data_IF_111363813799
#
_entry.id   IF_111363813799
#
_cell.length_a   1.000
_cell.length_b   1.000
_cell.length_c   1.000
_cell.angle_alpha   90.00
_cell.angle_beta   90.00
_cell.angle_gamma   90.00
#
_symmetry.space_group_name_H-M   'P 1'
#
loop_
_entity.id
_entity.type
_entity.pdbx_description
1 polymer ?
#
# COMPACT_ATOMS: atom_id res chain seq x y z
N UNK A 1 20.39 14.62 5.50
CA UNK A 1 19.51 15.23 6.30
C UNK A 1 19.10 13.93 7.08
N UNK A 2 19.81 13.23 8.14
CA UNK A 2 19.25 12.12 8.98
C UNK A 2 17.97 12.17 9.74
N UNK A 3 17.13 11.80 8.92
CA UNK A 3 15.50 11.99 9.78
C UNK A 3 16.04 11.02 10.72
N UNK A 4 15.54 11.06 12.18
CA UNK A 4 16.02 9.85 13.06
C UNK A 4 14.50 8.62 13.05
N UNK A 5 14.74 7.43 13.22
CA UNK A 5 13.96 6.44 12.14
C UNK A 5 13.05 6.74 13.29
N UNK A 6 12.60 7.32 14.44
CA UNK A 6 11.80 7.74 15.05
C UNK A 6 10.59 9.33 14.38
N UNK A 7 11.25 10.03 13.98
CA UNK A 7 10.77 10.63 12.55
C UNK A 7 10.05 10.17 11.42
N UNK A 8 10.98 9.16 11.05
CA UNK A 8 10.83 8.61 9.90
C UNK A 8 9.49 7.58 10.10
N UNK A 9 9.05 6.67 11.05
CA UNK A 9 8.38 6.17 11.50
C UNK A 9 7.13 7.07 11.76
N UNK A 10 7.26 8.13 12.27
CA UNK A 10 5.99 9.08 12.59
C UNK A 10 5.90 9.48 11.30
N UNK A 11 6.59 10.07 9.93
CA UNK A 11 6.39 10.54 8.52
C UNK A 11 5.64 9.45 8.06
N UNK A 12 6.04 8.42 7.88
CA UNK A 12 5.29 7.31 7.17
C UNK A 12 4.22 7.10 7.77
N UNK A 13 4.32 6.90 8.79
CA UNK A 13 2.42 6.88 9.55
C UNK A 13 1.67 7.67 8.89
N UNK A 14 2.03 8.76 8.79
CA UNK A 14 1.33 10.19 8.64
C UNK A 14 0.25 10.10 7.28
N UNK A 15 0.57 9.38 6.79
CA UNK A 15 0.11 8.13 5.22
C UNK A 15 -1.67 8.05 5.66
N UNK A 16 -1.75 7.47 7.10
CA UNK A 16 -3.27 7.03 7.31
C UNK A 16 -3.71 7.68 8.19
N UNK A 17 -3.23 8.86 8.51
CA UNK A 17 -3.70 10.09 9.70
C UNK A 17 -5.19 10.48 9.67
N UNK A 18 -5.24 11.16 8.09
CA UNK A 18 -6.64 11.46 7.75
C UNK A 18 -7.71 10.30 7.09
N UNK A 19 -7.51 9.71 6.93
CA UNK A 19 -7.68 7.98 6.70
C UNK A 19 -8.57 7.26 7.44
N UNK A 20 -7.81 7.05 8.98
CA UNK A 20 -7.86 6.70 9.59
C UNK A 20 -8.77 7.46 10.94
N UNK A 21 -8.60 8.45 11.37
CA UNK A 21 -8.95 9.70 12.80
C UNK A 21 -10.26 10.08 11.97
N UNK A 22 -9.86 10.99 10.79
CA UNK A 22 -10.96 12.09 9.47
C UNK A 22 -11.76 11.39 8.98
N UNK A 23 -11.77 10.01 9.17
CA UNK A 23 -12.96 9.10 7.87
C UNK A 23 -12.41 9.52 6.30
N UNK A 24 -11.77 9.97 5.80
CA UNK A 24 -12.05 10.43 4.95
C UNK A 24 -11.98 9.25 3.37
N UNK A 25 -12.30 8.18 3.71
CA UNK A 25 -12.02 7.41 2.89
C UNK A 25 -13.46 6.94 2.52
N UNK A 26 -14.19 6.80 3.88
CA UNK A 26 -15.56 7.08 3.91
C UNK A 26 -16.30 8.42 3.63
N UNK A 27 -16.31 9.12 3.92
CA UNK A 27 -16.15 10.55 3.28
C UNK A 27 -16.10 10.44 1.51
N UNK A 28 -14.98 10.39 1.02
CA UNK A 28 -14.43 10.44 -0.47
C UNK A 28 -15.31 9.23 -1.37
N UNK A 29 -15.75 8.21 -0.39
CA UNK A 29 -16.92 7.07 -0.82
C UNK A 29 -18.23 7.90 -1.15
N UNK A 30 -19.00 8.76 -0.03
CA UNK A 30 -20.15 9.38 -0.50
C UNK A 30 -20.07 10.72 -1.20
N UNK A 31 -18.35 11.45 -1.66
CA UNK A 31 -18.61 12.23 -2.02
C UNK A 31 -18.36 11.48 -3.45
N UNK A 32 -18.03 10.29 -3.72
CA UNK A 32 -17.91 10.01 -5.23
C UNK A 32 -19.31 9.58 -5.65
N UNK A 33 -20.11 8.98 -4.55
CA UNK A 33 -21.58 8.57 -5.17
C UNK A 33 -22.38 9.44 -5.49
N UNK A 34 -22.54 11.12 -4.89
CA UNK A 34 -23.17 12.24 -4.90
C UNK A 34 -22.65 12.96 -5.99
N UNK A 35 -21.05 12.96 -6.09
CA UNK A 35 -20.74 13.73 -7.19
C UNK A 35 -20.25 13.43 -8.58
N UNK A 36 -20.12 12.16 -8.28
CA UNK A 36 -19.45 10.71 -9.46
C UNK A 36 -18.16 10.99 -9.29
N UNK A 37 -17.25 10.72 -10.84
CA UNK A 37 -16.20 10.33 -11.01
C UNK A 37 -15.17 11.30 -11.63
N UNK A 38 -15.84 12.17 -11.91
CA UNK A 38 -15.13 13.46 -12.48
C UNK A 38 -14.72 14.71 -11.55
N UNK A 39 -15.95 14.72 -10.88
CA UNK A 39 -15.79 15.85 -9.66
C UNK A 39 -14.83 14.77 -8.65
N UNK A 40 -14.54 13.67 -8.20
CA UNK A 40 -13.69 12.89 -7.23
C UNK A 40 -12.76 12.87 -6.93
N UNK A 41 -12.58 12.31 -8.45
CA UNK A 41 -11.11 11.93 -9.10
C UNK A 41 -10.16 13.27 -9.40
N UNK A 42 -10.66 14.52 -9.79
CA UNK A 42 -10.07 15.63 -10.09
C UNK A 42 -9.80 15.86 -8.72
N UNK A 43 -10.90 16.08 -7.71
CA UNK A 43 -9.72 16.44 -6.51
C UNK A 43 -8.93 15.75 -5.96
N UNK A 44 -9.15 13.97 -5.79
CA UNK A 44 -8.04 13.09 -5.43
C UNK A 44 -6.91 13.51 -6.49
N UNK A 45 -6.70 13.30 -7.22
CA UNK A 45 -5.37 14.57 -8.14
C UNK A 45 -5.09 15.55 -7.52
N UNK A 46 -5.85 16.53 -7.27
CA UNK A 46 -5.24 17.92 -6.71
C UNK A 46 -4.98 17.95 -5.28
N UNK A 47 -5.27 16.82 -4.67
CA UNK A 47 -5.31 16.20 -3.36
C UNK A 47 -3.21 15.90 -3.02
N UNK A 48 -3.12 14.57 -3.96
CA UNK A 48 -1.88 14.40 -4.87
C UNK A 48 -0.72 15.04 -5.25
N UNK A 49 -1.00 15.95 -5.86
CA UNK A 49 -0.10 17.30 -6.24
C UNK A 49 -0.04 18.09 -4.86
N UNK A 50 -0.71 18.37 -4.01
CA UNK A 50 -0.75 19.60 -3.03
C UNK A 50 0.21 18.89 -2.02
N UNK A 51 0.07 17.59 -1.75
CA UNK A 51 0.24 16.82 -1.06
C UNK A 51 2.26 16.05 -1.10
N UNK A 52 2.18 15.79 -2.46
CA UNK A 52 3.93 15.87 -2.90
C UNK A 52 4.22 17.31 -2.96
N UNK A 53 3.63 18.24 -3.40
CA UNK A 53 4.12 19.53 -3.79
C UNK A 53 4.77 20.19 -2.36
N UNK A 54 3.58 19.64 -1.16
CA UNK A 54 4.27 20.23 0.43
C UNK A 54 5.36 19.39 0.89
N UNK A 55 5.23 17.63 0.32
CA UNK A 55 6.92 17.13 0.61
C UNK A 55 7.91 17.56 0.21
N UNK A 56 8.06 17.87 -1.66
CA UNK A 56 9.05 18.37 -1.77
C UNK A 56 9.20 20.09 -1.26
N UNK A 57 8.36 20.89 -1.20
CA UNK A 57 8.68 22.31 -0.49
C UNK A 57 9.87 21.91 0.86
N UNK A 58 9.16 20.88 1.76
CA UNK A 58 9.68 20.42 3.37
C UNK A 58 10.68 20.16 3.40
N UNK A 59 11.67 19.09 2.01
CA UNK A 59 12.79 19.17 1.65
C UNK A 59 13.23 19.79 1.71
N UNK A 60 13.25 20.84 0.61
CA UNK A 60 14.02 21.34 -0.41
C UNK A 60 14.12 23.45 0.46
N UNK A 61 13.20 23.33 1.44
CA UNK A 61 14.02 24.58 2.16
C UNK A 61 14.73 23.96 3.30
N UNK A 62 15.32 24.88 3.76
CA UNK A 62 16.06 25.08 5.19
C UNK A 62 15.06 25.89 6.09
N UNK A 63 14.81 25.88 7.32
CA UNK A 63 13.97 26.09 8.22
C UNK A 63 14.90 26.33 9.25
N UNK A 64 14.71 27.83 9.86
CA UNK A 64 15.17 28.02 11.52
C UNK A 64 15.51 26.89 12.14
N UNK A 65 16.73 26.78 12.79
CA UNK A 65 17.56 25.60 13.91
C UNK A 65 16.34 25.68 15.02
N UNK A 66 15.74 24.39 15.62
CA UNK A 66 14.93 24.53 16.64
C UNK A 66 13.10 25.20 16.19
N UNK A 67 13.08 25.54 15.51
CA UNK A 67 11.75 24.94 14.84
C UNK A 67 11.17 23.96 14.77
N UNK A 68 9.77 23.93 15.64
CA UNK A 68 8.89 22.74 16.07
C UNK A 68 7.34 22.73 14.83
N UNK A 69 7.35 22.08 14.22
CA UNK A 69 5.71 21.51 13.87
C UNK A 69 4.84 20.09 14.39
N UNK A 70 4.04 20.25 15.16
CA UNK A 70 3.34 19.41 15.64
C UNK A 70 4.36 17.95 16.60
N UNK A 71 5.15 18.79 17.52
CA UNK A 71 5.99 18.49 18.51
C UNK A 71 7.35 17.59 17.54
N UNK A 72 7.97 18.08 16.34
CA UNK A 72 8.54 17.59 15.31
C UNK A 72 9.47 18.67 14.76
N UNK A 73 10.53 18.57 14.42
CA UNK A 73 11.13 19.45 13.46
C UNK A 73 10.38 19.78 12.13
N UNK A 74 10.33 21.06 12.29
CA UNK A 74 9.25 22.29 11.37
C UNK A 74 9.09 21.36 9.83
N UNK A 75 10.34 20.40 9.56
CA UNK A 75 10.78 20.17 8.07
C UNK A 75 10.15 19.14 7.86
N UNK A 76 10.29 18.06 9.28
CA UNK A 76 9.15 16.32 9.08
C UNK A 76 8.14 16.37 9.86
N UNK A 77 7.21 17.51 10.46
CA UNK A 77 6.14 18.12 10.41
C UNK A 77 5.33 18.01 9.20
N UNK A 78 5.83 18.99 8.46
CA UNK A 78 5.43 19.71 6.91
C UNK A 78 5.50 18.45 5.92
N UNK A 79 6.81 17.95 5.69
CA UNK A 79 6.86 16.63 5.04
C UNK A 79 5.48 15.58 5.50
N UNK A 80 5.75 15.13 6.83
CA UNK A 80 4.00 14.37 6.95
C UNK A 80 2.72 14.86 7.06
N UNK A 81 2.54 16.33 6.93
CA UNK A 81 1.33 17.07 6.41
C UNK A 81 1.15 16.35 5.49
N UNK A 82 2.19 16.59 4.35
CA UNK A 82 1.93 16.80 2.98
C UNK A 82 1.84 15.15 2.62
N UNK A 83 2.32 14.29 3.43
CA UNK A 83 1.85 12.62 2.92
C UNK A 83 1.04 12.47 3.43
N UNK A 84 0.17 12.91 4.89
CA UNK A 84 -1.55 12.73 5.16
C UNK A 84 -1.76 13.13 4.11
N UNK A 85 -1.98 14.38 3.51
CA UNK A 85 -2.65 14.37 2.25
C UNK A 85 -2.79 14.16 1.10
N UNK A 86 -1.63 13.55 0.59
CA UNK A 86 -1.26 12.64 -0.43
C UNK A 86 -1.62 11.41 -0.33
N UNK A 87 -2.19 10.83 0.75
CA UNK A 87 -2.56 9.15 1.29
C UNK A 87 -4.02 9.38 1.29
N UNK A 88 -4.97 10.90 1.21
CA UNK A 88 -6.44 10.69 1.43
C UNK A 88 -6.39 11.27 -0.41
N UNK A 89 -5.70 11.48 -0.84
CA UNK A 89 -5.58 11.81 -2.43
C UNK A 89 -5.74 10.43 -3.14
N UNK A 90 -4.69 9.49 -2.69
CA UNK A 90 -4.08 8.02 -3.25
C UNK A 90 -5.41 7.17 -3.28
N UNK A 91 -6.28 7.03 -1.72
CA UNK A 91 -7.00 6.19 -1.48
C UNK A 91 -8.19 6.94 -2.50
N UNK A 92 -8.56 8.30 -2.35
CA UNK A 92 -9.76 8.27 -3.01
C UNK A 92 -9.32 7.95 -4.48
N UNK A 93 -8.22 8.12 -5.30
CA UNK A 93 -8.28 7.59 -6.46
C UNK A 93 -8.77 6.33 -6.51
N UNK A 94 -8.46 5.78 -5.89
CA UNK A 94 -8.36 4.27 -5.75
C UNK A 94 -9.28 3.69 -6.06
N UNK A 95 -10.74 4.72 -5.07
CA UNK A 95 -11.91 4.21 -5.10
C UNK A 95 -12.65 5.05 -6.71
N UNK A 96 -11.95 5.83 -6.71
CA UNK A 96 -12.61 6.50 -8.13
C UNK A 96 -12.11 5.67 -9.32
N UNK A 97 -10.73 5.51 -9.37
CA UNK A 97 -10.58 4.38 -10.51
C UNK A 97 -11.38 3.21 -10.79
N UNK A 98 -11.37 2.55 -9.50
CA UNK A 98 -11.98 1.30 -9.80
C UNK A 98 -14.12 1.55 -10.34
N UNK A 99 -14.45 2.30 -9.58
CA UNK A 99 -15.92 2.69 -10.06
C UNK A 99 -16.01 3.54 -11.97
N UNK A 100 -14.53 3.87 -11.83
CA UNK A 100 -14.55 4.37 -13.42
C UNK A 100 -14.01 3.02 -14.65
N UNK A 101 -13.40 2.05 -14.12
CA UNK A 101 -13.49 0.62 -14.33
C UNK A 101 -14.78 -0.05 -14.55
N UNK A 102 -15.43 -0.03 -13.76
CA UNK A 102 -16.64 -1.00 -13.75
C UNK A 102 -17.64 -0.13 -14.68
N UNK A 103 -17.74 1.04 -14.73
CA UNK A 103 -18.72 1.93 -16.04
C UNK A 103 -18.21 2.01 -17.14
N UNK A 104 -17.06 2.31 -17.74
CA UNK A 104 -16.19 2.28 -19.26
C UNK A 104 -16.47 0.82 -19.49
N UNK A 105 -16.19 -0.81 -18.72
CA UNK A 105 -16.11 -1.99 -19.30
C UNK A 105 -17.35 -2.86 -18.45
N UNK A 106 -18.43 -1.96 -18.17
CA UNK A 106 -19.37 -2.71 -17.78
C UNK A 106 -20.13 -3.61 -18.89
N UNK A 107 -19.68 -5.35 -18.77
CA UNK A 107 -20.02 -5.94 -19.77
C UNK A 107 -19.62 -6.52 -20.96
N UNK A 108 -17.93 -6.06 -20.60
CA UNK A 108 -16.68 -5.96 -21.22
C UNK A 108 -15.90 -6.75 -20.90
N UNK A 109 -14.57 -6.19 -21.36
CA UNK A 109 -12.98 -6.92 -20.37
C UNK A 109 -13.03 -6.05 -19.07
N UNK A 110 -13.44 -5.90 -18.03
CA UNK A 110 -13.46 -5.25 -16.62
C UNK A 110 -12.63 -5.98 -16.00
N UNK A 111 -12.25 -7.35 -15.93
CA UNK A 111 -11.01 -8.09 -15.16
C UNK A 111 -9.99 -7.60 -15.51
N UNK A 112 -10.09 -7.87 -17.24
CA UNK A 112 -8.50 -7.37 -17.68
C UNK A 112 -8.14 -5.65 -17.36
N UNK A 113 -8.97 -4.70 -17.54
CA UNK A 113 -9.20 -3.46 -16.89
C UNK A 113 -8.55 -3.02 -15.29
N UNK A 114 -9.08 -3.92 -14.84
CA UNK A 114 -8.64 -3.98 -13.01
C UNK A 114 -7.34 -4.63 -12.80
N UNK A 115 -7.28 -5.58 -13.97
CA UNK A 115 -5.93 -6.30 -14.05
C UNK A 115 -4.66 -5.54 -14.09
N UNK A 116 -4.87 -4.52 -15.06
CA UNK A 116 -3.58 -4.12 -15.71
C UNK A 116 -4.51 -2.52 -14.72
N UNK A 117 -5.00 -1.97 -13.95
CA UNK A 117 -4.64 -0.74 -13.36
C UNK A 117 -3.51 -1.53 -12.32
N UNK A 118 -3.99 -2.63 -11.42
CA UNK A 118 -3.47 -3.53 -10.57
C UNK A 118 -1.64 -3.59 -11.20
N UNK A 119 -1.25 -4.01 -12.36
CA UNK A 119 -0.29 -3.72 -12.81
C UNK A 119 0.86 -2.99 -12.87
N UNK A 120 -0.35 -1.56 -13.42
CA UNK A 120 0.13 -0.49 -13.37
C UNK A 120 0.50 0.24 -12.14
N UNK A 121 0.10 -0.32 -11.04
CA UNK A 121 0.67 0.11 -9.71
C UNK A 121 1.44 -0.39 -8.80
N UNK A 122 1.77 -1.25 -9.39
CA UNK A 122 2.80 -2.26 -9.05
C UNK A 122 4.14 -1.72 -9.55
N UNK A 123 4.45 -1.54 -11.53
CA UNK A 123 5.02 -0.98 -11.91
C UNK A 123 5.95 0.41 -11.36
N UNK A 124 4.63 0.33 -10.59
CA UNK A 124 5.07 2.02 -9.90
C UNK A 124 6.14 2.22 -9.33
N UNK A 125 5.24 0.88 -8.30
CA UNK A 125 5.51 0.77 -6.58
C UNK A 125 7.20 -0.01 -6.87
N UNK A 126 7.46 -0.79 -7.66
CA UNK A 126 8.75 -0.92 -8.36
C UNK A 126 10.27 -0.15 -8.58
N UNK A 127 9.33 0.49 -9.74
CA UNK A 127 10.06 1.70 -10.30
C UNK A 127 10.80 2.59 -8.93
N UNK A 128 10.06 2.97 -8.22
CA UNK A 128 10.17 3.71 -7.18
C UNK A 128 10.99 3.61 -6.10
N UNK A 129 10.73 1.88 -6.07
CA UNK A 129 12.07 1.35 -4.79
C UNK A 129 13.33 1.12 -5.82
N UNK A 130 13.23 0.85 -7.00
CA UNK A 130 14.80 1.06 -7.62
C UNK A 130 15.64 2.13 -8.32
N UNK A 131 14.88 3.13 -8.30
CA UNK A 131 15.40 4.33 -9.06
C UNK A 131 15.66 5.36 -8.46
N UNK A 132 15.00 5.35 -6.71
CA UNK A 132 14.62 6.53 -6.34
C UNK A 132 16.16 7.31 -5.83
N UNK A 133 17.09 6.02 -5.51
CA UNK A 133 18.89 6.05 -4.82
C UNK A 133 19.11 6.58 -6.26
N UNK A 134 19.52 5.76 -7.07
CA UNK A 134 20.28 6.24 -7.93
C UNK A 134 19.71 7.65 -8.75
N UNK A 135 18.45 8.13 -8.52
CA UNK A 135 18.06 9.27 -9.22
C UNK A 135 18.84 10.32 -8.40
N UNK A 136 18.63 10.34 -6.65
CA UNK A 136 19.41 11.10 -5.81
C UNK A 136 20.72 11.48 -6.09
N UNK A 137 21.06 9.95 -6.04
CA UNK A 137 22.62 10.08 -6.90
C UNK A 137 23.46 11.08 -7.82
N UNK A 138 22.75 10.80 -9.10
CA UNK A 138 22.78 11.10 -10.61
C UNK A 138 22.27 12.89 -9.97
N UNK A 139 21.70 13.49 -9.13
CA UNK A 139 21.28 14.58 -9.98
C UNK A 139 22.44 15.11 -8.25
N UNK A 140 23.36 14.49 -7.70
CA UNK A 140 24.17 15.20 -6.47
C UNK A 140 25.48 15.94 -6.77
N UNK A 141 25.71 16.53 -6.08
CA UNK A 141 26.68 17.44 -6.22
C UNK A 141 27.80 17.11 -5.10
N UNK A 142 29.17 17.46 -5.47
CA UNK A 142 30.09 17.50 -4.63
C UNK A 142 30.72 19.12 -4.46
N UNK A 143 30.72 19.47 -3.11
CA UNK A 143 30.96 20.45 -2.92
C UNK A 143 32.52 20.80 -2.85
N UNK A 144 32.92 22.28 -2.50
CA UNK A 144 34.25 22.61 -2.96
C UNK A 144 35.38 21.76 -1.94
N UNK A 145 34.87 20.89 -0.93
CA UNK A 145 35.80 20.39 0.50
C UNK A 145 35.66 18.95 -0.35
N UNK A 146 35.52 18.72 -1.53
CA UNK A 146 35.14 16.70 -2.31
C UNK A 146 34.26 16.34 -1.85
N UNK A 147 33.37 16.60 -0.59
CA UNK A 147 32.35 15.74 -0.11
C UNK A 147 30.79 15.78 -1.20
N UNK A 148 30.85 14.36 -1.84
CA UNK A 148 29.59 13.75 -2.55
C UNK A 148 28.15 13.97 -1.76
N UNK A 149 27.26 15.03 -2.27
CA UNK A 149 25.95 15.13 -1.89
C UNK A 149 24.59 14.88 -2.08
N UNK A 150 23.78 13.37 -2.09
CA UNK A 150 22.95 13.26 -3.29
C UNK A 150 22.15 14.23 -2.79
N UNK A 151 21.22 14.62 -4.09
CA UNK A 151 19.78 15.87 -4.47
C UNK A 151 18.99 14.96 -4.08
N UNK A 152 18.89 14.96 -2.40
CA UNK A 152 17.29 14.03 -1.69
C UNK A 152 15.69 14.75 -2.68
N UNK A 153 15.61 16.27 -3.04
CA UNK A 153 14.71 16.80 -3.36
C UNK A 153 14.27 15.80 -5.07
N UNK A 154 15.48 15.59 -5.34
CA UNK A 154 15.00 15.21 -7.21
C UNK A 154 14.12 13.79 -7.22
N UNK A 155 14.14 12.98 -6.47
CA UNK A 155 13.06 12.03 -6.75
C UNK A 155 11.74 12.55 -6.66
N UNK A 156 11.34 13.41 -5.33
CA UNK A 156 10.26 13.96 -5.40
C UNK A 156 9.61 15.10 -6.40
N UNK A 157 10.72 15.60 -7.06
CA UNK A 157 9.98 16.81 -7.87
C UNK A 157 10.06 16.03 -9.18
N UNK A 158 10.63 14.62 -9.38
CA UNK A 158 10.04 13.57 -10.14
C UNK A 158 8.92 12.97 -10.27
N UNK A 159 8.32 12.37 -9.00
CA UNK A 159 7.06 12.46 -8.71
C UNK A 159 6.08 13.18 -8.36
N UNK A 160 6.38 14.50 -8.60
CA UNK A 160 5.53 16.00 -8.62
C UNK A 160 4.97 16.28 -9.88
N UNK A 161 6.35 15.85 -10.89
CA UNK A 161 6.06 16.20 -12.23
C UNK A 161 4.95 15.09 -12.82
N UNK A 162 5.12 13.91 -12.54
CA UNK A 162 4.42 12.99 -12.94
C UNK A 162 3.00 12.62 -12.43
N UNK A 163 2.93 13.50 -11.02
CA UNK A 163 0.90 13.91 -10.87
C UNK A 163 0.57 15.06 -11.46
N UNK A 164 1.35 15.92 -11.89
CA UNK A 164 0.96 17.31 -12.67
C UNK A 164 0.63 16.87 -14.11
N UNK A 165 1.38 15.91 -14.86
CA UNK A 165 1.07 15.12 -15.96
C UNK A 165 0.00 14.14 -15.28
N UNK A 166 -0.27 13.21 -14.92
CA UNK A 166 -1.53 12.73 -14.41
C UNK A 166 -2.81 12.93 -14.42
N UNK A 167 -2.72 14.51 -13.28
CA UNK A 167 -3.56 15.25 -13.22
C UNK A 167 -3.98 15.61 -14.70
N UNK A 168 -3.29 16.70 -15.51
CA UNK A 168 -3.70 16.75 -16.86
C UNK A 168 -4.33 15.73 -17.77
N UNK A 169 -3.79 14.76 -17.86
CA UNK A 169 -4.37 13.30 -18.47
C UNK A 169 -5.87 13.08 -17.98
N UNK A 170 -6.15 13.08 -16.53
CA UNK A 170 -6.98 12.77 -15.91
C UNK A 170 -8.21 13.69 -16.55
N UNK A 171 -7.55 15.43 -16.64
CA UNK A 171 -8.67 16.27 -16.74
C UNK A 171 -8.85 16.39 -18.07
N UNK A 172 -8.37 15.40 -19.11
CA UNK A 172 -8.62 15.21 -20.21
C UNK A 172 -9.74 14.29 -20.55
N UNK A 173 -9.39 13.45 -19.18
CA UNK A 173 -10.46 12.44 -19.13
C UNK A 173 -11.71 12.42 -18.91
N UNK A 174 -11.78 14.12 -18.42
CA UNK A 174 -13.69 13.97 -17.85
C UNK A 174 -14.13 14.12 -18.81
N UNK A 175 -13.60 14.77 -20.11
CA UNK A 175 -14.38 15.29 -21.56
C UNK A 175 -14.77 13.56 -22.10
N UNK A 176 -13.70 13.04 -21.73
CA UNK A 176 -14.51 11.37 -22.43
C UNK A 176 -15.61 11.03 -21.48
N UNK A 177 -15.22 11.17 -20.53
CA UNK A 177 -15.85 10.42 -19.52
C UNK A 177 -17.97 11.36 -19.36
N UNK A 178 -17.86 12.90 -19.84
CA UNK A 178 -18.76 13.00 -20.46
C UNK A 178 -19.38 12.93 -21.55
N UNK A 179 -18.89 12.74 -22.62
CA UNK A 179 -19.47 11.76 -23.79
C UNK A 179 -20.22 10.60 -23.65
N UNK A 180 -19.38 9.71 -22.72
CA UNK A 180 -19.82 8.46 -22.08
C UNK A 180 -21.23 8.39 -21.69
N UNK A 181 -21.00 9.52 -20.56
CA UNK A 181 -22.58 9.56 -19.95
C UNK A 181 -23.97 10.06 -20.77
N UNK A 182 -23.76 11.18 -21.58
CA UNK A 182 -24.23 11.33 -22.77
C UNK A 182 -25.08 9.98 -23.45
N UNK A 183 -24.15 9.70 -23.62
CA UNK A 183 -24.60 7.82 -24.56
C UNK A 183 -25.08 7.09 -23.75
N UNK A 184 -24.68 6.64 -22.48
CA UNK A 184 -25.70 5.67 -21.78
C UNK A 184 -26.96 6.40 -21.23
N UNK A 185 -27.13 7.36 -20.78
CA UNK A 185 -28.30 8.13 -20.59
C UNK A 185 -29.70 7.76 -22.24
N UNK A 186 -28.99 7.74 -23.38
CA UNK A 186 -29.95 8.23 -24.49
C UNK A 186 -30.10 6.14 -24.46
N UNK A 187 -29.05 5.21 -23.74
CA UNK A 187 -29.20 3.85 -23.60
C UNK A 187 -30.79 3.52 -23.32
N UNK A 188 -31.01 4.25 -22.02
CA UNK A 188 -31.82 4.31 -21.15
C UNK A 188 -30.70 3.19 -19.80
N UNK A 189 -29.63 3.74 -19.47
CA UNK A 189 -29.25 2.45 -19.01
C UNK A 189 -29.96 2.89 -17.39
N UNK A 190 -30.15 2.28 -16.07
CA UNK A 190 -30.62 2.49 -15.13
C UNK A 190 -29.51 2.82 -13.61
N UNK A 191 -29.72 3.69 -12.84
CA UNK A 191 -28.75 4.41 -12.18
C UNK A 191 -28.53 3.29 -11.21
N UNK A 192 -27.27 3.43 -10.70
CA UNK A 192 -26.48 2.49 -10.06
C UNK A 192 -26.91 3.15 -8.16
N UNK A 193 -27.45 1.65 -7.39
CA UNK A 193 -28.05 2.03 -5.85
C UNK A 193 -26.95 3.13 -5.69
N UNK A 194 -26.93 3.74 -4.67
CA UNK A 194 -26.39 4.51 -3.75
C UNK A 194 -26.29 3.72 -2.68
N UNK A 195 -25.00 4.01 -2.33
CA UNK A 195 -24.71 4.03 -0.81
C UNK A 195 -25.26 3.89 -0.33
N UNK A 196 -25.92 3.10 1.25
CA UNK A 196 -26.56 3.45 2.00
C UNK A 196 -26.01 3.37 3.69
N UNK A 197 -26.29 4.26 4.53
CA UNK A 197 -25.23 4.27 5.76
C UNK A 197 -26.28 2.53 6.61
N UNK A 198 -27.25 2.08 6.09
CA UNK A 198 -27.93 1.19 6.37
C UNK A 198 -26.66 -0.19 6.30
N UNK A 199 -26.09 -1.01 5.45
CA UNK A 199 -25.63 -1.68 4.84
C UNK A 199 -24.47 -1.72 5.44
N UNK A 200 -23.91 -0.38 6.35
CA UNK A 200 -22.48 -0.69 7.18
C UNK A 200 -23.12 -1.37 8.52
N UNK A 201 -24.22 -1.11 8.71
CA UNK A 201 -24.65 -2.16 10.32
C UNK A 201 -24.59 -3.63 9.73
N UNK A 202 -24.93 -3.88 8.45
CA UNK A 202 -24.92 -5.43 8.35
C UNK A 202 -23.86 -5.84 8.21
N UNK A 203 -23.03 -5.50 7.49
CA UNK A 203 -21.35 -5.71 7.47
C UNK A 203 -20.60 -5.92 8.74
N UNK A 204 -20.79 -4.84 9.59
CA UNK A 204 -19.91 -5.02 10.90
C UNK A 204 -20.29 -6.33 11.91
N UNK A 205 -21.94 -6.29 11.54
CA UNK A 205 -22.79 -7.36 12.48
C UNK A 205 -21.83 -8.84 11.90
N UNK A 206 -21.66 -9.08 11.17
CA UNK A 206 -21.16 -10.09 9.94
C UNK A 206 -19.47 -10.96 10.42
N UNK A 207 -19.46 -11.78 11.13
CA UNK A 207 -18.14 -12.53 11.90
C UNK A 207 -17.39 -12.78 10.68
N UNK A 208 -17.77 -13.25 9.51
CA UNK A 208 -16.78 -13.52 8.14
C UNK A 208 -16.34 -12.36 7.94
N UNK A 209 -17.00 -11.28 7.70
CA UNK A 209 -16.34 -9.86 7.48
C UNK A 209 -15.36 -9.35 8.19
N UNK A 210 -15.33 -9.54 9.49
CA UNK A 210 -13.98 -8.90 10.79
C UNK A 210 -13.12 -9.76 10.70
N UNK A 211 -13.26 -11.21 9.74
CA UNK A 211 -11.91 -12.27 9.91
C UNK A 211 -11.57 -12.26 8.81
N UNK A 212 -12.05 -11.65 7.51
CA UNK A 212 -11.54 -11.39 6.82
C UNK A 212 -10.71 -9.55 7.06
N UNK A 213 -10.98 -8.58 7.47
CA UNK A 213 -10.94 -7.76 7.80
C UNK A 213 -9.44 -7.48 8.41
N UNK A 214 -9.47 -8.37 9.37
CA UNK A 214 -8.49 -8.68 10.68
C UNK A 214 -7.47 -9.52 10.19
N UNK A 215 -7.62 -10.31 8.77
CA UNK A 215 -6.44 -11.15 8.38
C UNK A 215 -5.48 -9.61 7.48
N UNK A 216 -6.65 -9.27 6.42
CA UNK A 216 -6.09 -8.42 5.95
C UNK A 216 -5.43 -7.28 6.46
N UNK A 217 -5.63 -6.78 7.46
CA UNK A 217 -4.88 -5.57 7.55
C UNK A 217 -3.50 -5.90 8.92
N UNK A 218 -3.83 -7.73 9.41
CA UNK A 218 -2.40 -8.53 9.74
C UNK A 218 -1.28 -8.53 8.81
N UNK A 219 -2.15 -9.21 7.61
CA UNK A 219 -0.82 -9.61 6.54
C UNK A 219 -0.52 -7.98 5.60
N UNK A 220 -1.10 -7.05 5.37
CA UNK A 220 -0.65 -6.07 4.76
C UNK A 220 0.28 -5.51 5.84
N UNK A 221 0.17 -5.52 7.24
CA UNK A 221 0.78 -4.89 7.75
C UNK A 221 2.68 -5.23 7.94
N UNK A 222 2.20 -6.59 7.89
CA UNK A 222 3.44 -7.25 7.92
C UNK A 222 4.42 -6.74 6.43
N UNK A 223 4.14 -6.90 5.13
CA UNK A 223 4.45 -6.23 4.01
C UNK A 223 4.77 -4.80 3.77
N UNK A 224 3.73 -3.66 3.30
CA UNK A 224 3.61 -3.09 3.48
C UNK A 224 4.72 -1.63 4.44
N UNK A 225 4.49 -1.67 5.34
CA UNK A 225 5.56 -0.95 6.45
C UNK A 225 6.89 -1.70 6.42
N UNK A 226 6.99 -3.21 6.07
CA UNK A 226 8.27 -3.56 6.01
C UNK A 226 9.02 -3.25 4.84
N UNK A 227 7.63 -2.41 3.68
CA UNK A 227 8.82 -2.25 2.50
C UNK A 227 9.57 -1.14 2.90
N UNK A 228 9.06 0.15 3.37
CA UNK A 228 9.58 1.32 3.81
C UNK A 228 11.05 1.13 4.27
N UNK A 229 11.04 0.26 5.32
CA UNK A 229 12.68 -0.08 5.78
C UNK A 229 13.32 -1.67 5.39
N UNK A 230 12.69 -2.16 4.27
CA UNK A 230 13.40 -2.79 3.68
C UNK A 230 14.76 -2.58 2.66
N UNK A 231 14.81 -1.09 2.34
CA UNK A 231 15.89 -1.11 1.24
C UNK A 231 17.00 -0.67 2.95
N UNK A 232 16.85 0.44 3.75
CA UNK A 232 17.83 0.45 4.93
C UNK A 232 18.29 -0.93 5.49
N UNK A 233 17.43 -2.20 5.87
CA UNK A 233 17.86 -3.66 5.61
C UNK A 233 18.94 -3.82 4.85
N UNK A 234 18.81 -4.11 4.07
CA UNK A 234 19.49 -3.97 2.69
C UNK A 234 20.78 -3.59 3.18
N UNK A 235 20.99 -2.59 3.07
CA UNK A 235 22.27 -2.12 3.34
C UNK A 235 22.66 -2.38 5.04
N UNK A 236 22.15 -1.68 6.24
CA UNK A 236 22.58 -2.61 7.42
C UNK A 236 22.78 -4.07 7.52
N UNK A 237 22.17 -4.86 7.46
CA UNK A 237 22.12 -6.43 7.68
C UNK A 237 23.04 -7.16 6.47
N UNK A 238 22.46 -6.97 5.06
CA UNK A 238 23.35 -7.21 4.40
C UNK A 238 24.84 -6.93 3.26
N UNK A 239 24.62 -5.87 4.01
CA UNK A 239 26.16 -4.96 3.23
C UNK A 239 25.76 -4.83 1.71
N UNK A 240 24.59 -4.74 1.04
CA UNK A 240 24.25 -3.79 -0.42
C UNK A 240 24.56 -2.93 -0.52
N UNK A 241 25.39 -2.53 -1.27
CA UNK A 241 25.70 -1.09 -1.81
C UNK A 241 24.46 0.02 -2.24
N UNK A 242 24.57 0.85 -1.36
CA UNK A 242 23.30 2.23 -0.88
C UNK A 242 22.70 2.20 -2.22
N UNK A 243 23.15 2.39 -3.50
CA UNK A 243 22.41 2.45 -4.75
C UNK A 243 22.06 1.37 -5.48
N UNK A 244 21.77 0.84 -4.89
CA UNK A 244 21.73 -1.36 -5.31
C UNK A 244 20.37 -1.42 -4.22
N UNK A 245 20.63 -1.16 -3.25
CA UNK A 245 20.22 -1.88 -2.08
C UNK A 245 18.51 -1.69 -2.28
N UNK A 246 17.84 -0.95 -3.12
CA UNK A 246 16.25 -0.65 -3.22
C UNK A 246 16.13 -1.85 -4.08
N UNK A 247 17.07 -2.26 -5.27
CA UNK A 247 16.98 -3.28 -6.23
C UNK A 247 15.62 -4.76 -5.90
N UNK A 248 16.93 -4.76 -4.58
CA UNK A 248 16.16 -6.02 -4.00
C UNK A 248 14.59 -6.51 -3.58
N UNK A 249 14.46 -4.86 -2.59
CA UNK A 249 13.04 -4.66 -2.28
C UNK A 249 12.04 -4.92 -3.58
N UNK A 250 12.41 -4.31 -4.51
CA UNK A 250 11.72 -4.08 -5.79
C UNK A 250 10.90 -4.97 -6.32
N UNK A 251 11.92 -6.42 -6.31
CA UNK A 251 11.46 -7.64 -6.80
C UNK A 251 9.99 -8.37 -6.58
N UNK A 252 9.68 -7.86 -5.32
CA UNK A 252 8.22 -8.16 -4.56
C UNK A 252 7.17 -7.60 -4.90
N UNK A 253 7.15 -6.11 -5.68
CA UNK A 253 6.28 -5.79 -6.47
C UNK A 253 6.08 -6.16 -7.96
N UNK A 254 7.14 -6.70 -8.62
CA UNK A 254 7.14 -6.96 -10.00
C UNK A 254 7.31 -8.53 -10.22
N UNK A 255 7.45 -9.45 -8.90
CA UNK A 255 7.03 -10.73 -8.81
C UNK A 255 5.68 -10.73 -8.80
N UNK A 256 4.63 -9.47 -8.03
CA UNK A 256 3.28 -9.78 -7.96
C UNK A 256 2.51 -9.22 -9.15
N UNK A 257 3.16 -8.52 -9.94
CA UNK A 257 2.93 -8.09 -11.29
C UNK A 257 2.14 -9.58 -12.33
N UNK A 258 2.95 -10.30 -11.78
CA UNK A 258 2.56 -11.59 -12.90
C UNK A 258 2.24 -12.93 -12.00
N UNK A 259 2.69 -13.12 -10.72
CA UNK A 259 1.82 -13.83 -9.96
C UNK A 259 0.82 -14.03 -9.38
N UNK A 260 0.61 -12.64 -8.86
CA UNK A 260 -1.19 -12.20 -8.58
C UNK A 260 -2.12 -12.82 -9.20
N UNK A 261 -2.17 -12.73 -10.88
CA UNK A 261 -2.84 -13.08 -11.78
C UNK A 261 -3.35 -14.69 -12.32
N UNK A 262 -1.93 -14.90 -12.38
CA UNK A 262 -1.84 -16.50 -11.93
C UNK A 262 -2.38 -16.86 -10.55
N UNK A 263 -2.02 -16.86 -9.94
CA UNK A 263 -2.73 -17.45 -8.33
C UNK A 263 -4.58 -17.09 -8.78
N UNK A 264 -4.52 -16.04 -9.35
CA UNK A 264 -6.02 -15.79 -9.69
C UNK A 264 -6.49 -16.61 -9.96
N UNK A 265 -5.92 -16.90 -11.29
CA UNK A 265 -6.51 -18.41 -12.11
C UNK A 265 -6.74 -19.67 -11.63
N UNK A 266 -5.50 -19.77 -11.05
CA UNK A 266 -5.46 -21.09 -10.02
C UNK A 266 -6.43 -21.12 -8.98
N UNK A 267 -6.60 -20.14 -7.93
CA UNK A 267 -8.29 -19.86 -7.07
C UNK A 267 -9.48 -19.60 -8.12
N UNK A 268 -9.75 -19.09 -9.05
CA UNK A 268 -10.99 -19.46 -10.00
C UNK A 268 -11.22 -21.00 -10.61
N UNK A 269 -10.23 -21.62 -11.22
CA UNK A 269 -10.49 -23.19 -11.57
C UNK A 269 -10.45 -24.08 -10.60
N UNK A 270 -9.45 -23.93 -9.22
CA UNK A 270 -8.94 -24.76 -8.11
C UNK A 270 -9.74 -24.96 -6.90
N UNK A 271 -10.31 -23.46 -6.46
CA UNK A 271 -10.90 -22.97 -5.26
C UNK A 271 -9.67 -23.05 -4.39
N UNK A 272 -10.05 -23.44 -3.48
CA UNK A 272 -8.99 -23.57 -1.99
C UNK A 272 -8.67 -22.56 -1.27
N UNK A 273 -9.28 -20.94 -1.64
CA UNK A 273 -9.37 -19.56 -1.06
C UNK A 273 -8.58 -19.81 0.44
N UNK A 274 -9.14 -20.09 1.19
CA UNK A 274 -8.62 -19.92 2.42
C UNK A 274 -7.48 -20.70 2.93
N UNK A 275 -7.54 -22.03 2.16
CA UNK A 275 -6.20 -22.47 2.42
C UNK A 275 -4.97 -21.80 1.60
N UNK A 276 -5.29 -21.10 0.79
CA UNK A 276 -4.30 -20.17 -0.18
C UNK A 276 -3.41 -19.24 0.98
N UNK A 277 -4.82 -18.90 1.66
CA UNK A 277 -4.52 -17.34 2.49
C UNK A 277 -3.60 -18.27 3.72
N UNK A 278 -3.66 -19.23 3.93
CA UNK A 278 -2.88 -19.99 5.17
C UNK A 278 -1.76 -20.33 4.75
N UNK A 279 -1.35 -20.54 3.40
CA UNK A 279 0.22 -20.99 2.69
C UNK A 279 0.54 -19.65 2.38
N UNK A 280 0.15 -18.08 2.23
CA UNK A 280 0.63 -16.90 2.25
C UNK A 280 1.36 -16.67 3.42
N UNK A 281 0.07 -16.88 4.39
CA UNK A 281 0.37 -16.56 5.75
C UNK A 281 1.66 -17.22 6.32
N UNK A 282 1.70 -18.70 6.20
CA UNK A 282 2.97 -19.51 6.71
C UNK A 282 4.13 -19.07 6.26
N UNK A 283 4.15 -18.42 5.17
CA UNK A 283 4.95 -18.00 3.92
C UNK A 283 5.67 -16.65 4.44
N UNK A 284 5.08 -15.76 4.59
CA UNK A 284 5.26 -14.44 5.37
C UNK A 284 5.57 -14.39 6.87
N UNK A 285 5.19 -15.32 7.63
CA UNK A 285 5.98 -16.11 8.80
C UNK A 285 7.37 -16.55 9.04
N UNK A 286 7.62 -17.54 7.46
CA UNK A 286 9.22 -17.86 6.95
C UNK A 286 10.27 -16.97 6.85
N UNK A 287 9.65 -16.04 5.56
CA UNK A 287 10.58 -14.78 5.17
C UNK A 287 11.03 -13.82 6.41
N UNK A 288 10.00 -13.43 7.46
CA UNK A 288 10.47 -12.41 8.44
C UNK A 288 11.43 -12.99 9.71
N UNK A 289 10.70 -14.54 9.45
CA UNK A 289 11.71 -15.18 10.52
C UNK A 289 13.01 -15.14 9.63
N UNK A 290 13.10 -15.64 8.76
CA UNK A 290 14.91 -15.87 8.61
C UNK A 290 15.40 -14.46 7.89
N UNK A 291 14.85 -13.30 8.05
CA UNK A 291 15.36 -12.20 8.09
C UNK A 291 15.45 -11.40 9.28
N UNK A 292 14.89 -12.28 10.39
CA UNK A 292 15.39 -11.87 11.96
C UNK A 292 16.48 -12.29 12.58
N UNK A 293 16.74 -14.01 11.88
CA UNK A 293 17.81 -14.99 12.00
C UNK A 293 19.23 -14.15 11.92
N UNK A 294 20.54 -14.57 12.34
CA UNK A 294 21.66 -14.04 11.84
C UNK A 294 21.96 -15.06 10.81
N UNK A 295 21.37 -15.35 10.00
CA UNK A 295 21.97 -16.50 8.95
C UNK A 295 22.26 -15.93 7.31
N UNK A 296 23.45 -16.36 7.23
CA UNK A 296 23.97 -15.89 5.73
C UNK A 296 23.37 -14.58 5.17
N UNK A 297 24.39 -13.21 6.26
CA UNK A 297 23.70 -12.04 5.79
C UNK A 297 24.78 -11.68 4.51
N UNK A 298 24.17 -12.03 3.70
CA UNK A 298 24.54 -11.98 2.05
C UNK A 298 23.50 -11.71 1.02
N UNK A 299 23.54 -10.94 0.39
CA UNK A 299 22.77 -10.36 -0.83
C UNK A 299 21.74 -11.19 -1.41
N UNK A 300 22.23 -12.34 -1.90
CA UNK A 300 21.68 -13.36 -2.74
C UNK A 300 20.44 -14.25 -1.72
N UNK A 301 21.16 -14.22 -0.85
CA UNK A 301 19.85 -14.99 0.30
C UNK A 301 19.03 -13.74 0.32
N UNK A 302 18.45 -12.54 0.83
CA UNK A 302 18.26 -12.05 1.04
C UNK A 302 17.16 -11.72 0.01
N UNK A 303 18.10 -11.47 -1.83
CA UNK A 303 17.11 -11.91 -3.07
C UNK A 303 16.41 -13.45 -3.01
N UNK A 304 16.77 -14.27 -2.34
CA UNK A 304 15.44 -15.54 -2.48
C UNK A 304 14.74 -15.46 -1.56
N UNK A 305 14.93 -14.36 -0.09
CA UNK A 305 13.72 -14.69 0.71
C UNK A 305 13.19 -13.48 0.27
N UNK A 306 13.14 -12.44 -0.62
CA UNK A 306 12.58 -11.35 -0.93
C UNK A 306 10.95 -12.25 -2.14
N UNK A 307 11.81 -13.10 -2.98
CA UNK A 307 11.20 -13.74 -3.67
C UNK A 307 9.80 -14.45 -2.98
N UNK A 308 10.38 -15.38 -2.31
CA UNK A 308 9.45 -16.41 -1.07
C UNK A 308 8.30 -15.22 -0.78
N UNK A 309 9.06 -13.84 -0.07
CA UNK A 309 8.25 -12.96 0.08
C UNK A 309 6.91 -12.84 -1.04
N UNK A 310 7.11 -12.25 -2.15
CA UNK A 310 6.78 -11.71 -3.13
C UNK A 310 5.60 -13.08 -4.08
N UNK A 311 5.69 -14.48 -3.58
CA UNK A 311 5.06 -15.53 -3.79
C UNK A 311 4.33 -15.70 -3.12
N UNK A 312 4.36 -15.23 -1.59
CA UNK A 312 3.47 -15.23 -0.46
C UNK A 312 2.33 -14.11 -0.53
N UNK A 313 2.79 -12.80 -0.46
CA UNK A 313 1.54 -11.59 -0.76
C UNK A 313 0.80 -11.68 -2.27
N UNK A 314 1.46 -12.40 -3.24
CA UNK A 314 0.60 -12.77 -4.47
C UNK A 314 -0.63 -13.83 -4.19
N UNK A 315 -0.35 -14.52 -3.09
CA UNK A 315 -1.11 -15.62 -2.90
C UNK A 315 -2.28 -15.38 -2.16
N UNK A 316 -2.03 -14.28 -0.93
CA UNK A 316 -3.12 -13.98 -0.27
C UNK A 316 -4.34 -12.98 -0.73
N UNK A 317 -3.97 -11.79 -1.43
CA UNK A 317 -4.86 -10.71 -2.11
C UNK A 317 -5.54 -11.99 -3.33
N UNK A 318 -4.84 -12.34 -4.13
CA UNK A 318 -5.57 -13.28 -4.89
C UNK A 318 -6.58 -14.62 -4.97
N UNK A 319 -6.45 -14.97 -3.42
CA UNK A 319 -7.94 -15.59 -2.69
C UNK A 319 -8.83 -14.54 -1.58
N UNK A 320 -8.27 -13.41 -1.49
CA UNK A 320 -8.58 -12.74 -0.01
C UNK A 320 -9.85 -11.86 -0.60
N UNK A 321 -9.31 -11.07 -1.72
CA UNK A 321 -10.45 -9.94 -2.66
C UNK A 321 -11.64 -10.97 -3.05
N UNK A 322 -11.26 -11.85 -3.84
CA UNK A 322 -12.74 -12.48 -4.35
C UNK A 322 -13.11 -13.61 -3.45
N UNK A 323 -13.12 -13.63 -1.92
CA UNK A 323 -14.09 -14.43 -1.34
C UNK A 323 -14.76 -13.43 -0.64
N UNK A 324 -14.36 -12.16 -0.75
CA UNK A 324 -15.37 -11.23 -0.15
C UNK A 324 -16.40 -10.96 -0.52
N UNK A 325 -16.84 -11.38 -1.61
CA UNK A 325 -18.17 -11.63 -2.55
C UNK A 325 -18.80 -13.13 -1.72
N UNK A 326 -18.01 -13.74 -1.41
CA UNK A 326 -18.77 -15.28 -0.97
C UNK A 326 -19.36 -15.01 0.42
N UNK A 327 -19.05 -14.14 1.39
CA UNK A 327 -19.51 -13.84 2.18
C UNK A 327 -20.37 -12.68 2.78
N UNK A 328 -20.14 -11.39 1.41
CA UNK A 328 -21.30 -10.20 1.86
C UNK A 328 -22.27 -10.00 0.91
N UNK A 329 -23.46 -9.86 0.58
CA UNK A 329 -24.35 -9.90 -0.54
C UNK A 329 -23.68 -8.62 -1.82
N UNK A 330 -23.67 -8.73 -2.75
CA UNK A 330 -23.04 -8.18 -3.86
C UNK A 330 -23.47 -6.83 -3.71
N UNK A 331 -24.95 -6.57 -3.70
CA UNK A 331 -25.41 -5.38 -3.21
C UNK A 331 -24.39 -4.14 -2.14
N UNK A 332 -23.98 -4.61 -1.23
CA UNK A 332 -23.14 -4.55 0.31
C UNK A 332 -21.55 -4.05 -0.35
N UNK A 333 -21.01 -4.47 -1.50
CA UNK A 333 -19.68 -5.09 -1.37
C UNK A 333 -18.80 -3.72 -1.61
N UNK A 334 -19.13 -2.75 -2.13
CA UNK A 334 -18.79 -1.17 -2.29
C UNK A 334 -17.89 -0.78 -1.03
N UNK A 335 -19.59 -0.85 0.29
CA UNK A 335 -19.31 -0.45 1.65
C UNK A 335 -18.32 -1.28 2.22
N UNK A 336 -18.27 -2.47 1.92
CA UNK A 336 -17.32 -3.72 2.77
C UNK A 336 -16.02 -3.51 2.17
N UNK A 337 -15.73 -3.23 0.80
CA UNK A 337 -14.44 -2.59 0.66
C UNK A 337 -13.74 -1.85 0.69
N UNK A 338 -14.35 -0.59 1.35
CA UNK A 338 -14.43 0.48 1.76
C UNK A 338 -13.83 0.09 3.12
N UNK A 339 -14.93 -0.15 4.22
CA UNK A 339 -14.23 -0.65 5.36
C UNK A 339 -13.31 -1.39 5.60
N UNK A 340 -12.72 -2.94 4.87
CA UNK A 340 -11.97 -3.43 4.92
C UNK A 340 -10.44 -2.89 4.16
N UNK A 341 -10.55 -1.71 3.42
CA UNK A 341 -9.39 -0.88 3.28
C UNK A 341 -9.29 0.32 4.23
N UNK A 342 -10.62 0.95 5.44
CA UNK A 342 -10.44 1.56 6.45
C UNK A 342 -9.61 0.81 7.86
N UNK A 343 -9.83 -0.36 7.81
CA UNK A 343 -9.55 -1.29 9.17
C UNK A 343 -7.61 -1.38 8.40
N UNK A 344 -7.30 -1.52 7.17
CA UNK A 344 -6.20 -1.88 6.62
C UNK A 344 -5.17 -0.71 7.07
N UNK A 345 -5.63 0.58 7.10
CA UNK A 345 -5.36 2.11 6.87
C UNK A 345 -4.92 2.15 8.48
N UNK A 346 -5.55 1.62 9.20
CA UNK A 346 -4.80 1.25 11.06
C UNK A 346 -3.51 1.01 10.68
N UNK A 347 -3.17 -0.43 10.29
CA UNK A 347 -1.98 -1.09 10.05
C UNK A 347 -0.93 -0.29 9.04
N UNK A 348 -1.62 0.40 7.85
CA UNK A 348 -0.40 1.39 7.32
C UNK A 348 -0.19 2.58 8.05
N UNK A 349 -0.87 2.82 9.05
CA UNK A 349 -0.55 4.02 9.70
C UNK A 349 0.31 3.92 11.17
N UNK A 350 -0.13 2.80 12.34
CA UNK A 350 0.20 2.46 13.46
C UNK A 350 1.51 1.47 13.16
N UNK A 351 1.93 0.28 12.06
CA UNK A 351 2.76 -0.26 12.12
C UNK A 351 4.16 0.35 11.77
N UNK A 352 4.27 1.54 10.85
CA UNK A 352 5.49 2.51 10.63
C UNK A 352 5.83 3.09 11.71
N UNK A 353 4.88 3.75 12.42
CA UNK A 353 5.35 3.98 13.70
C UNK A 353 5.48 3.58 14.84
N UNK A 354 5.05 2.32 15.10
CA UNK A 354 5.55 1.42 16.07
C UNK A 354 7.43 0.83 15.73
N UNK A 355 7.27 0.72 14.49
CA UNK A 355 8.71 0.04 13.74
C UNK A 355 9.82 1.25 13.77
N UNK A 356 9.47 2.48 13.85
CA UNK A 356 10.34 3.63 14.07
C UNK A 356 10.43 4.01 15.40
N UNK A 357 9.83 3.47 16.00
CA UNK A 357 9.90 3.75 17.65
C UNK A 357 10.81 2.79 18.10
N UNK A 358 10.83 1.41 17.96
CA UNK A 358 11.27 0.23 17.96
C UNK A 358 13.00 0.24 17.64
N UNK A 359 13.06 0.96 15.96
CA UNK A 359 14.25 0.93 15.71
C UNK A 359 15.13 2.20 16.63
N UNK A 360 14.67 3.37 17.08
CA UNK A 360 15.14 4.34 18.30
C UNK A 360 15.23 4.27 19.35
N UNK A 361 14.49 3.03 20.05
CA UNK A 361 14.35 3.14 21.61
C UNK A 361 15.13 1.50 21.62
N UNK A 362 15.34 0.76 21.07
CA UNK A 362 15.80 -0.78 21.20
C UNK A 362 16.80 -1.49 20.54
N UNK A 363 16.87 -0.71 19.33
CA UNK A 363 17.98 -1.32 18.19
C UNK A 363 18.66 -0.48 17.32
N UNK A 364 19.39 0.60 18.36
CA UNK A 364 20.52 1.38 17.81
C UNK A 364 21.54 0.99 18.28
N UNK A 365 22.82 0.42 16.88
CA UNK A 365 23.68 0.20 16.96
C UNK A 365 24.98 1.29 17.29
N UNK A 366 26.17 0.23 17.15
CA UNK A 366 27.18 1.92 17.05
C UNK A 366 26.82 2.80 15.90
N UNK A 367 27.87 4.19 16.09
CA UNK A 367 27.46 5.34 14.70
C UNK A 367 28.81 4.71 13.82
N UNK A 368 28.85 4.65 12.47
CA UNK A 368 29.83 4.30 11.51
C UNK A 368 29.86 4.98 10.54
N UNK A 369 31.21 5.96 10.30
CA UNK A 369 31.41 6.72 9.46
C UNK A 369 30.50 8.11 9.32
N UNK A 370 29.89 8.09 10.66
CA UNK A 370 28.81 9.54 11.06
C UNK A 370 27.36 9.16 11.17
N UNK A 371 27.40 7.83 10.47
CA UNK A 371 25.90 7.22 10.32
C UNK A 371 25.15 6.26 11.36
N UNK A 372 23.98 6.50 12.12
CA UNK A 372 23.80 5.61 13.14
C UNK A 372 23.54 4.20 12.33
N UNK A 373 23.62 3.27 12.90
CA UNK A 373 23.69 1.89 11.99
C UNK A 373 22.58 1.15 13.18
N UNK A 374 21.48 0.37 13.09
CA UNK A 374 20.55 -0.20 13.31
C UNK A 374 20.33 -2.28 13.06
N UNK A 375 20.27 -2.68 14.44
CA UNK A 375 19.86 -4.09 14.36
C UNK A 375 18.09 -4.02 14.08
N UNK A 376 18.25 -4.83 13.08
CA UNK A 376 16.92 -5.07 12.76
C UNK A 376 15.90 -6.52 12.75
N UNK A 377 16.75 -7.06 13.45
CA UNK A 377 16.44 -8.70 14.55
C UNK A 377 14.95 -8.63 15.07
N UNK A 378 14.78 -6.94 15.79
CA UNK A 378 13.53 -7.33 16.35
C UNK A 378 12.33 -6.79 15.89
N UNK A 379 12.26 -5.52 15.12
CA UNK A 379 11.12 -5.27 13.70
C UNK A 379 11.66 -6.24 12.92
N UNK A 380 11.95 -6.99 12.62
CA UNK A 380 11.83 -8.43 12.04
C UNK A 380 10.97 -9.36 12.43
N UNK A 381 11.32 -10.04 13.66
CA UNK A 381 10.55 -10.49 15.23
C UNK A 381 8.96 -9.93 14.99
N UNK A 382 8.85 -8.90 15.16
CA UNK A 382 7.46 -7.95 15.18
C UNK A 382 6.35 -8.59 14.06
N UNK A 383 6.98 -8.24 12.38
CA UNK A 383 6.49 -8.38 11.02
C UNK A 383 6.22 -10.01 11.36
N UNK A 384 6.82 -10.75 11.86
CA UNK A 384 6.80 -12.32 12.02
C UNK A 384 5.55 -12.56 12.76
N UNK A 385 5.39 -11.64 14.01
CA UNK A 385 4.30 -11.71 14.90
C UNK A 385 3.05 -11.46 13.75
N UNK A 386 3.11 -10.10 13.54
CA UNK A 386 2.16 -10.28 12.51
C UNK A 386 1.26 -11.39 11.76
N UNK A 387 2.87 -11.85 11.07
CA UNK A 387 2.48 -12.60 10.37
C UNK A 387 1.51 -14.11 10.59
N UNK A 388 2.01 -14.36 12.23
CA UNK A 388 1.03 -15.26 12.99
C UNK A 388 -0.20 -14.95 13.54
N UNK A 389 -0.54 -13.83 13.62
CA UNK A 389 -1.91 -13.00 13.90
C UNK A 389 -2.61 -13.43 12.59
N UNK A 390 -1.88 -13.15 11.15
CA UNK A 390 -3.15 -13.43 10.10
C UNK A 390 -3.36 -14.91 9.77
N UNK A 391 -1.94 -15.86 10.45
CA UNK A 391 -2.27 -17.12 10.01
C UNK A 391 -3.89 -17.55 10.80
N UNK A 392 -3.67 -17.46 12.43
CA UNK A 392 -4.59 -17.13 13.58
C UNK A 392 -6.27 -16.96 12.54
N UNK A 393 -6.07 -15.89 12.10
CA UNK A 393 -7.54 -15.53 11.77
C UNK A 393 -7.97 -16.15 10.15
N UNK A 394 -6.98 -16.75 9.06
CA UNK A 394 -6.61 -17.43 7.84
C UNK A 394 -7.19 -18.84 8.78
N UNK A 395 -6.84 -19.06 9.63
CA UNK A 395 -7.06 -20.89 10.02
C UNK A 395 -8.42 -20.74 10.72
N UNK A 396 -8.98 -19.56 11.32
CA UNK A 396 -10.63 -19.54 11.91
C UNK A 396 -11.25 -19.04 10.54
N UNK A 397 -10.97 -18.44 10.09
CA UNK A 397 -11.46 -18.54 8.34
C UNK A 397 -12.37 -19.12 8.22
N UNK A 398 -11.15 -20.44 7.55
CA UNK A 398 -11.72 -21.73 7.30
C UNK A 398 -12.48 -22.36 7.87
N UNK A 399 -12.79 -22.45 9.44
CA UNK A 399 -13.04 -23.04 10.31
C UNK A 399 -14.51 -22.69 10.08
N UNK A 400 -14.48 -21.32 10.08
CA UNK A 400 -16.40 -20.46 10.15
C UNK A 400 -16.61 -20.93 8.59
N UNK A 401 -16.25 -20.95 7.52
CA UNK A 401 -16.36 -21.24 6.22
C UNK A 401 -16.98 -22.58 6.03
N UNK A 402 -16.42 -23.73 6.84
CA UNK A 402 -17.21 -24.79 7.27
C UNK A 402 -18.37 -24.77 8.03
N UNK A 403 -18.80 -23.90 8.71
CA UNK A 403 -19.89 -23.76 9.68
C UNK A 403 -21.19 -23.23 8.98
N UNK A 404 -20.28 -22.10 8.20
CA UNK A 404 -21.80 -21.04 7.42
C UNK A 404 -21.67 -21.32 5.98
N UNK A 405 -20.87 -22.36 5.64
CA UNK A 405 -20.96 -22.34 4.03
C UNK A 405 -20.83 -21.33 3.21
N UNK A 406 -19.88 -20.74 3.21
CA UNK A 406 -19.65 -19.33 2.08
C UNK A 406 -18.84 -19.78 1.19
N UNK A 407 -18.67 -20.96 1.03
CA UNK A 407 -18.01 -21.71 -0.01
C UNK A 407 -16.56 -21.45 -0.60
N UNK A 408 -15.44 -20.67 0.09
CA UNK A 408 -14.34 -20.17 0.36
C UNK A 408 -13.66 -21.10 -0.44
N UNK A 409 -13.64 -22.47 0.03
CA UNK A 409 -12.66 -23.96 -0.61
C UNK A 409 -13.31 -24.13 -1.94
N UNK A 410 -14.62 -23.39 -2.80
CA UNK A 410 -15.20 -23.75 -3.79
C UNK A 410 -14.69 -23.17 -5.01
N UNK A 411 -14.13 -23.33 -5.99
CA UNK A 411 -13.75 -22.40 -7.34
C UNK A 411 -14.92 -21.51 -7.60
N UNK A 412 -14.36 -20.68 -8.35
CA UNK A 412 -15.59 -19.83 -8.86
C UNK A 412 -15.98 -20.18 -10.20
N UNK A 413 -15.33 -20.69 -11.06
CA UNK A 413 -15.58 -21.57 -12.13
C UNK A 413 -16.10 -22.63 -12.27
N UNK A 414 -17.27 -22.91 -12.07
CA UNK A 414 -18.18 -23.77 -11.95
C UNK A 414 -17.98 -24.86 -13.85
N UNK A 415 -16.85 -25.79 -13.60
CA UNK A 415 -16.94 -26.65 -15.11
C UNK A 415 -18.73 -27.11 -15.08
#
# INVERSE_FOLDING_TARGET
>A
MCIRDRDYGIFTSAYGWFNVFAFMLIIGGIILDKMGVRFTGMGACLLMVLGCGLKYYAISTTFAEGSTLLGMKTQVGLAALGYAIFGVGVEIAGITVSKIIVKWFKGKEMALAMGMEMATARLGTMLALAVTVPIATFFGITDDEGVFHPNIPAPLLLCLTMLCIGTVAFFIYTFYDKKLDASLEEEGAEPEEPFRMKDIWLIVTNKGFWLIALLCVLFYSAVFPFLKYATDLMVQKYNVDPELAGTIPSLLPLGTLFLTPLFGNVYDRIGKGATLMIIGSVLLIFVHTMFALPVLNVWWFATIIMIILGIGFSLVPSAMWPSVPKIIPEKQLGTAYALIFWVQNWGLMGVPALIGFVLNEYCKGPVVDGMQTYDYTLPMWIFAGFGVAALFFALWLKGENKKKGYGLEEPNIKK
#
